data_IF_271594878653
#
_entry.id   IF_271594878653
#
_cell.length_a   1.000
_cell.length_b   1.000
_cell.length_c   1.000
_cell.angle_alpha   90.00
_cell.angle_beta   90.00
_cell.angle_gamma   90.00
#
_symmetry.space_group_name_H-M   'P 1'
#
loop_
_entity.id
_entity.type
_entity.pdbx_description
1 polymer ?
#
# COMPACT_ATOMS: atom_id res chain seq x y z
N UNK A 1 9.25 0.52 -8.62
CA UNK A 1 7.08 1.19 -8.76
C UNK A 1 7.54 2.52 -7.87
N UNK A 2 6.22 2.62 -8.11
CA UNK A 2 6.06 3.72 -7.44
C UNK A 2 3.92 3.40 -6.21
N UNK A 3 4.57 4.28 -5.48
CA UNK A 3 3.51 3.96 -4.30
C UNK A 3 2.40 5.57 -4.64
N UNK A 4 1.44 5.29 -4.49
CA UNK A 4 0.43 6.84 -4.58
C UNK A 4 -0.49 6.89 -3.71
N UNK A 5 -0.40 7.58 -2.53
CA UNK A 5 -1.16 7.78 -0.47
C UNK A 5 -1.99 8.48 -0.99
N UNK A 6 -2.90 8.54 -0.80
CA UNK A 6 -3.79 9.82 -0.83
C UNK A 6 -5.07 9.60 0.01
N UNK A 7 -5.31 10.84 0.37
CA UNK A 7 -5.94 11.12 2.10
C UNK A 7 -6.22 12.63 1.78
N UNK A 8 -7.77 12.38 1.77
CA UNK A 8 -8.90 13.77 2.20
C UNK A 8 -8.07 14.89 0.21
N UNK A 9 -8.11 14.42 -0.37
CA UNK A 9 -7.44 15.19 -1.70
C UNK A 9 -6.03 15.32 -1.76
N UNK A 10 -5.30 14.92 -0.55
CA UNK A 10 -3.81 15.17 -0.91
C UNK A 10 -3.35 14.09 -1.27
N UNK A 11 -1.86 13.82 -2.28
CA UNK A 11 -1.56 13.13 -2.55
C UNK A 11 0.25 12.75 -1.97
N UNK A 12 0.33 11.38 -1.92
CA UNK A 12 2.24 11.45 -1.33
C UNK A 12 2.38 10.26 -2.85
N UNK A 13 3.22 10.45 -3.81
CA UNK A 13 4.13 9.69 -4.36
C UNK A 13 5.17 9.11 -3.66
N UNK A 14 5.41 7.72 -3.17
CA UNK A 14 6.35 6.95 -2.83
C UNK A 14 7.71 6.03 -3.78
N UNK A 15 8.66 6.41 -3.91
CA UNK A 15 8.97 5.54 -5.08
C UNK A 15 10.10 4.79 -4.55
N UNK A 16 9.89 3.38 -4.58
CA UNK A 16 10.47 2.11 -4.48
C UNK A 16 11.60 1.47 -5.61
N UNK A 17 12.86 2.00 -5.21
CA UNK A 17 13.64 1.39 -6.09
C UNK A 17 14.37 0.15 -6.03
N UNK A 18 13.88 -1.06 -5.39
CA UNK A 18 14.36 -1.80 -4.88
C UNK A 18 13.37 -2.80 -4.53
N UNK A 19 12.26 -3.39 -4.97
CA UNK A 19 11.15 -4.21 -4.78
C UNK A 19 11.25 -5.57 -3.37
N UNK A 20 12.43 -5.53 -3.41
CA UNK A 20 12.74 -6.67 -2.87
C UNK A 20 13.58 -6.11 -1.40
N UNK A 21 14.02 -4.84 -1.41
CA UNK A 21 15.38 -4.16 -0.11
C UNK A 21 14.32 -3.43 0.37
N UNK A 22 13.68 -2.61 -0.31
CA UNK A 22 12.79 -0.92 0.41
C UNK A 22 12.68 -1.35 1.91
N UNK A 23 13.03 -0.32 3.01
CA UNK A 23 12.67 -0.35 3.76
C UNK A 23 11.37 0.08 4.37
N UNK A 24 10.45 -0.91 4.37
CA UNK A 24 8.73 -1.10 4.97
C UNK A 24 8.24 -0.26 5.96
N UNK A 25 9.63 0.22 6.96
CA UNK A 25 9.64 1.02 8.19
C UNK A 25 9.75 2.27 8.29
N UNK A 26 10.52 2.46 7.56
CA UNK A 26 10.86 4.08 6.90
C UNK A 26 9.12 4.84 5.99
N UNK A 27 8.65 4.02 4.90
CA UNK A 27 7.72 4.15 4.26
C UNK A 27 6.60 4.54 5.05
N UNK A 28 6.33 3.68 5.96
CA UNK A 28 5.21 3.67 6.77
C UNK A 28 4.61 4.82 7.70
N UNK A 29 6.83 5.19 7.96
CA UNK A 29 6.73 6.28 9.37
C UNK A 29 6.55 7.71 7.57
N UNK A 30 6.78 7.31 6.92
CA UNK A 30 6.72 8.38 5.68
C UNK A 30 4.99 8.81 5.63
N UNK A 31 4.15 7.55 5.49
CA UNK A 31 3.01 7.56 5.14
C UNK A 31 2.06 8.31 6.92
N UNK A 32 3.00 8.13 7.98
CA UNK A 32 2.18 8.13 9.01
C UNK A 32 2.14 9.75 9.29
N UNK A 33 3.47 10.63 9.17
CA UNK A 33 3.80 11.43 8.77
C UNK A 33 2.91 12.44 7.61
N UNK A 34 2.25 12.09 6.51
CA UNK A 34 1.94 12.35 6.02
C UNK A 34 -0.03 12.79 6.23
N UNK A 35 -0.36 11.57 7.16
CA UNK A 35 -1.38 11.49 7.57
C UNK A 35 -1.71 12.75 9.20
N UNK A 36 -0.70 13.43 9.39
CA UNK A 36 -0.37 14.38 10.37
C UNK A 36 -1.59 14.03 11.17
N UNK A 37 -1.43 13.36 12.04
CA UNK A 37 -2.21 12.57 12.96
C UNK A 37 -3.71 11.88 12.92
N UNK A 38 -3.68 12.48 11.52
CA UNK A 38 -6.01 11.81 11.30
C UNK A 38 -5.74 10.06 11.54
N UNK A 39 -4.35 9.51 11.14
CA UNK A 39 -4.37 7.73 11.81
C UNK A 39 -4.46 7.45 12.81
N UNK A 40 -4.24 8.58 13.66
CA UNK A 40 -4.43 8.44 15.69
C UNK A 40 -5.35 8.08 15.93
N UNK A 41 -6.87 8.61 15.05
CA UNK A 41 -8.41 8.33 15.62
C UNK A 41 -8.96 6.96 15.04
N UNK A 42 -7.60 6.38 14.17
CA UNK A 42 -8.62 5.22 13.20
C UNK A 42 -7.70 3.96 13.30
N UNK A 43 -7.05 3.95 14.50
CA UNK A 43 -5.98 2.91 15.29
C UNK A 43 -4.84 2.59 14.20
N UNK A 44 -4.61 1.02 14.35
CA UNK A 44 -3.08 0.67 13.61
C UNK A 44 -3.58 0.53 12.18
N UNK A 45 -2.74 1.04 11.58
CA UNK A 45 -2.62 1.19 10.35
C UNK A 45 -1.96 -0.11 9.46
N UNK A 46 -1.03 -0.27 10.07
CA UNK A 46 0.03 -1.82 9.64
C UNK A 46 0.58 -2.01 8.69
N UNK A 47 1.03 -0.45 8.28
CA UNK A 47 1.78 0.10 7.09
C UNK A 47 3.03 -0.62 6.52
N UNK A 48 3.62 -0.81 7.61
CA UNK A 48 5.17 -2.09 7.71
C UNK A 48 4.50 -2.89 7.16
N UNK A 49 3.59 -3.65 7.79
CA UNK A 49 2.96 -4.82 7.06
C UNK A 49 1.93 -5.02 5.83
N UNK A 50 1.61 -3.98 5.57
CA UNK A 50 0.72 -4.20 4.31
C UNK A 50 1.50 -3.75 2.75
N UNK A 51 2.35 -2.69 3.12
CA UNK A 51 3.18 -2.19 2.24
C UNK A 51 4.32 -3.56 1.36
N UNK A 52 4.72 -4.08 2.39
CA UNK A 52 5.13 -5.49 1.61
C UNK A 52 4.95 -6.60 0.92
N UNK A 53 3.46 -6.67 1.82
CA UNK A 53 2.42 -7.36 0.86
C UNK A 53 2.18 -7.05 -0.82
N UNK A 54 2.17 -5.81 -0.39
CA UNK A 54 1.32 -5.08 -1.49
C UNK A 54 2.49 -5.58 -3.20
N UNK A 55 3.94 -4.81 -2.62
CA UNK A 55 4.67 -5.43 -3.19
C UNK A 55 5.16 -6.80 -3.68
N UNK A 56 5.52 -7.50 -2.66
CA UNK A 56 5.23 -8.68 -2.85
C UNK A 56 4.37 -9.48 -4.07
N UNK A 57 2.72 -8.91 -3.78
CA UNK A 57 1.79 -9.42 -4.67
C UNK A 57 1.99 -9.07 -6.24
N UNK A 58 2.75 -7.58 -6.69
CA UNK A 58 3.17 -7.21 -7.56
C UNK A 58 3.95 -7.77 -8.34
N UNK A 59 5.98 -7.39 -7.73
CA UNK A 59 6.66 -7.70 -8.06
C UNK A 59 7.34 -9.42 -7.85
N UNK A 60 6.39 -10.06 -6.89
CA UNK A 60 6.73 -11.46 -6.15
C UNK A 60 7.98 -11.15 -5.37
N UNK A 61 9.35 -12.54 -5.11
CA UNK A 61 10.10 -11.99 -4.74
C UNK A 61 11.16 -12.60 -4.99
N UNK A 62 12.72 -11.94 -4.43
CA UNK A 62 13.58 -12.45 -5.24
C UNK A 62 14.12 -13.97 -5.07
N UNK A 63 13.60 -14.60 -4.25
CA UNK A 63 13.98 -15.99 -4.46
C UNK A 63 12.74 -16.71 -5.38
N UNK A 64 12.42 -15.84 -6.47
CA UNK A 64 11.71 -16.10 -7.53
C UNK A 64 9.70 -16.83 -7.61
N UNK A 65 9.65 -16.47 -6.05
CA UNK A 65 8.35 -16.74 -6.00
C UNK A 65 7.42 -15.72 -7.50
N UNK A 66 6.26 -15.99 -7.81
CA UNK A 66 5.65 -15.24 -8.57
C UNK A 66 4.73 -14.37 -7.93
N UNK A 67 4.43 -12.97 -8.59
CA UNK A 67 3.61 -12.24 -8.71
C UNK A 67 1.91 -12.61 -8.48
N UNK A 68 1.40 -12.53 -7.33
CA UNK A 68 -0.15 -13.24 -7.01
C UNK A 68 -0.62 -11.78 -6.88
N UNK A 69 -0.34 -10.69 -7.20
CA UNK A 69 -1.89 -9.45 -6.55
C UNK A 69 -3.41 -10.24 -6.72
N UNK A 70 -3.49 -11.23 -7.31
CA UNK A 70 -4.96 -11.64 -7.36
C UNK A 70 -5.42 -12.71 -6.05
N UNK A 71 -4.54 -13.07 -5.52
CA UNK A 71 -4.58 -14.02 -4.24
C UNK A 71 -4.27 -13.40 -3.32
N UNK A 72 -3.54 -11.74 -3.05
CA UNK A 72 -3.34 -11.25 -1.95
C UNK A 72 -4.71 -10.47 -2.10
N UNK A 73 -5.76 -9.58 -3.37
CA UNK A 73 -6.49 -9.56 -2.99
C UNK A 73 -7.59 -10.34 -2.43
N UNK A 74 -7.98 -11.61 -3.09
CA UNK A 74 -9.00 -12.66 -2.41
C UNK A 74 -8.54 -13.13 -0.80
N UNK A 75 -7.56 -12.82 -0.27
CA UNK A 75 -7.45 -13.56 1.18
C UNK A 75 -7.47 -11.80 2.15
N UNK A 76 -7.25 -10.77 1.50
CA UNK A 76 -7.46 -9.69 2.47
C UNK A 76 -6.57 -9.26 3.23
N UNK A 77 -6.31 -8.45 3.70
CA UNK A 77 -5.24 -7.68 4.52
C UNK A 77 -6.40 -6.90 5.72
N UNK A 78 -6.49 -7.57 6.58
CA UNK A 78 -7.21 -6.75 8.02
C UNK A 78 -8.58 -6.01 7.45
N UNK A 79 -8.88 -4.62 7.75
CA UNK A 79 -9.91 -3.80 7.24
C UNK A 79 -9.31 -3.10 5.91
N UNK A 80 -8.67 -3.61 5.05
CA UNK A 80 -8.46 -2.53 3.91
C UNK A 80 -9.25 -3.66 2.45
N UNK A 81 -10.03 -3.02 1.57
CA UNK A 81 -10.31 -3.47 1.04
C UNK A 81 -9.20 -2.79 -0.31
N UNK A 82 -9.07 -4.01 -0.81
CA UNK A 82 -7.89 -4.53 -1.74
C UNK A 82 -8.64 -4.77 -3.10
N UNK A 83 -7.76 -4.22 -3.97
CA UNK A 83 -8.16 -4.78 -5.52
C UNK A 83 -7.33 -4.68 -6.51
N UNK A 84 -7.21 -4.98 -7.70
CA UNK A 84 -6.23 -5.32 -8.56
C UNK A 84 -6.99 -4.97 -9.66
N UNK A 85 -6.61 -3.98 -10.55
CA UNK A 85 -7.09 -3.59 -11.71
C UNK A 85 -6.19 -3.62 -12.72
N UNK A 86 -7.09 -3.47 -13.92
CA UNK A 86 -6.35 -3.43 -15.48
C UNK A 86 -5.19 -2.40 -15.50
N UNK A 87 -4.07 -2.74 -15.97
CA UNK A 87 -3.10 -2.72 -15.93
C UNK A 87 -1.42 -2.66 -14.94
N UNK A 88 -2.10 -3.27 -13.73
CA UNK A 88 -1.28 -4.23 -12.64
C UNK A 88 -1.38 -3.70 -12.31
N UNK A 89 -1.94 -2.34 -11.36
CA UNK A 89 -1.90 -1.57 -10.38
C UNK A 89 -2.49 -2.55 -8.98
N UNK A 90 -2.21 -2.46 -7.95
CA UNK A 90 -3.03 -2.84 -7.01
C UNK A 90 -3.40 -1.93 -6.10
N UNK A 91 -4.56 -1.96 -5.67
CA UNK A 91 -4.81 -0.54 -4.65
C UNK A 91 -5.25 -1.68 -3.19
N UNK A 92 -4.88 -0.40 -2.39
CA UNK A 92 -5.43 -0.90 -0.94
C UNK A 92 -6.26 0.43 -0.35
N UNK A 93 -7.78 0.48 -0.04
CA UNK A 93 -8.70 1.63 0.76
C UNK A 93 -8.96 1.00 1.65
N UNK A 94 -8.99 1.82 2.93
CA UNK A 94 -9.51 1.75 4.01
C UNK A 94 -10.22 3.38 4.73
N UNK A 95 -11.11 3.29 5.10
CA UNK A 95 -11.70 4.85 5.86
C UNK A 95 -11.06 5.20 6.95
N UNK A 96 -10.55 6.32 7.44
CA UNK A 96 -9.64 6.74 8.47
C UNK A 96 -10.91 7.20 9.70
N UNK A 97 -12.18 7.92 8.74
CA UNK A 97 -13.11 8.50 9.96
C UNK A 97 -14.14 8.67 8.59
N UNK A 98 -15.81 8.76 8.96
CA UNK A 98 -16.33 8.74 7.95
C UNK A 98 -16.31 9.96 6.82
N UNK A 99 -16.25 9.41 5.54
CA UNK A 99 -15.85 10.80 4.41
C UNK A 99 -14.64 10.87 4.56
N UNK A 100 -13.51 10.16 5.30
CA UNK A 100 -11.72 10.29 5.12
C UNK A 100 -11.08 8.98 4.65
N UNK A 101 -11.47 8.99 3.33
CA UNK A 101 -11.00 7.32 2.85
C UNK A 101 -9.05 7.94 2.55
N UNK A 102 -8.89 6.84 3.16
CA UNK A 102 -7.29 6.36 2.84
C UNK A 102 -6.85 5.49 1.27
N UNK A 103 -6.51 5.82 0.73
CA UNK A 103 -5.91 5.11 -0.60
C UNK A 103 -5.11 4.93 -0.95
N UNK A 104 -4.06 3.41 -0.76
CA UNK A 104 -2.85 3.16 -1.14
C UNK A 104 -2.63 2.78 -2.80
N UNK A 105 -2.53 3.24 -3.44
CA UNK A 105 -2.12 2.47 -5.00
C UNK A 105 -0.64 2.33 -5.24
N UNK A 106 -0.16 0.73 -5.77
CA UNK A 106 1.11 0.57 -6.18
C UNK A 106 1.00 0.37 -7.56
N UNK A 107 1.37 1.39 -8.01
CA UNK A 107 1.71 1.26 -10.07
C UNK A 107 3.45 0.16 -10.37
N UNK A 108 3.35 -0.23 -11.06
CA UNK A 108 4.81 -1.23 -11.33
C UNK A 108 4.92 -0.66 -12.09
N UNK A 109 6.82 -0.53 -12.51
CA UNK A 109 7.34 -0.23 -13.34
C UNK A 109 7.28 -1.41 -14.13
N UNK A 110 6.60 -1.35 -15.25
CA UNK A 110 6.48 -2.20 -16.66
C UNK A 110 7.18 -1.20 -17.67
#
# INVERSE_FOLDING_TARGET
MEFDIRFQGRSLPLKVEDPYRFDAQQLAEEVHTFLDGAAREAGELHLAELLPRMVRGVAGCEAGCPADAKHLVRTGFRDYELAYVDGGILTARRDLAPGAPLEIRLFPDF
#
